data_IF_090426648473
#
_entry.id   IF_090426648473
#
_cell.length_a   1.000
_cell.length_b   1.000
_cell.length_c   1.000
_cell.angle_alpha   90.00
_cell.angle_beta   90.00
_cell.angle_gamma   90.00
#
_symmetry.space_group_name_H-M   'P 1'
#
loop_
_entity.id
_entity.type
_entity.pdbx_description
1 polymer ?
#
# COMPACT_ATOMS: atom_id res chain seq x y z
N UNK A 1 -0.62 23.39 -11.35
CA UNK A 1 -1.46 22.20 -11.31
C UNK A 1 -0.58 20.90 -10.58
N UNK A 2 -1.18 20.12 -9.11
CA UNK A 2 -0.65 19.34 -8.96
C UNK A 2 -0.48 17.63 -9.33
N UNK A 3 0.53 17.75 -10.01
CA UNK A 3 0.56 16.74 -10.73
C UNK A 3 0.89 15.46 -9.76
N UNK A 4 -0.32 14.44 -9.39
CA UNK A 4 -0.24 12.89 -8.73
C UNK A 4 0.93 12.34 -9.25
N UNK A 5 1.63 12.12 -8.32
CA UNK A 5 2.83 11.19 -9.30
C UNK A 5 2.53 9.70 -8.92
N UNK A 6 2.23 8.82 -10.14
CA UNK A 6 1.92 7.57 -10.30
C UNK A 6 2.53 6.82 -10.97
N UNK A 7 3.33 5.62 -10.23
CA UNK A 7 3.96 4.51 -10.69
C UNK A 7 3.59 3.54 -10.89
N UNK A 8 3.99 2.57 -11.98
CA UNK A 8 3.20 1.17 -11.88
C UNK A 8 4.17 0.13 -10.95
N UNK A 9 3.36 -0.30 -9.79
CA UNK A 9 3.76 -1.71 -8.90
C UNK A 9 5.22 -2.44 -9.76
N UNK A 10 4.58 -2.83 -11.26
CA UNK A 10 5.40 -4.20 -11.66
C UNK A 10 6.78 -3.11 -12.84
N UNK A 11 6.63 -2.15 -13.31
CA UNK A 11 7.57 -2.09 -14.22
C UNK A 11 7.82 -0.30 -13.60
N UNK A 12 7.59 0.03 -12.61
CA UNK A 12 8.05 1.46 -12.47
C UNK A 12 8.05 2.76 -13.08
N UNK A 13 6.89 2.31 -13.97
CA UNK A 13 6.81 3.41 -15.35
C UNK A 13 5.78 4.50 -14.68
N UNK A 14 6.18 5.58 -14.65
CA UNK A 14 4.90 6.74 -14.44
C UNK A 14 4.28 7.06 -15.75
N UNK A 15 4.76 6.28 -17.10
CA UNK A 15 4.58 7.22 -18.28
C UNK A 15 2.89 6.59 -18.48
N UNK A 16 1.76 7.39 -18.34
CA UNK A 16 0.26 6.75 -18.68
C UNK A 16 -0.74 7.73 -18.95
N UNK A 17 -1.40 7.13 -19.78
CA UNK A 17 -2.13 8.05 -20.73
C UNK A 17 -4.21 7.35 -20.93
N UNK A 18 -4.74 8.27 -20.79
CA UNK A 18 -6.37 7.80 -20.75
C UNK A 18 -6.88 6.64 -21.82
N UNK A 19 -7.18 5.73 -21.25
CA UNK A 19 -7.50 4.64 -22.13
C UNK A 19 -9.28 4.41 -22.17
N UNK A 20 -9.80 5.48 -22.04
CA UNK A 20 -10.99 5.65 -22.27
C UNK A 20 -12.10 4.99 -20.48
N UNK A 21 -13.30 5.38 -20.97
CA UNK A 21 -14.13 5.33 -19.64
C UNK A 21 -14.79 3.61 -19.30
N UNK A 22 -15.23 2.68 -18.50
CA UNK A 22 -16.02 2.00 -17.92
C UNK A 22 -17.62 2.16 -17.93
N UNK A 23 -17.79 1.27 -18.42
CA UNK A 23 -19.66 1.52 -18.37
C UNK A 23 -20.33 2.76 -17.44
N UNK A 24 -19.47 2.91 -15.82
CA UNK A 24 -19.89 3.80 -15.31
C UNK A 24 -19.64 5.25 -15.81
N UNK A 25 -19.14 5.17 -16.47
CA UNK A 25 -18.24 6.81 -16.99
C UNK A 25 -16.84 7.07 -16.49
N UNK A 26 -16.33 6.33 -15.72
CA UNK A 26 -15.01 6.19 -14.81
C UNK A 26 -14.12 5.91 -15.93
N UNK A 27 -13.05 7.22 -16.03
CA UNK A 27 -11.43 7.05 -16.69
C UNK A 27 -10.99 5.76 -16.35
N UNK A 28 -10.53 4.96 -17.31
CA UNK A 28 -9.46 3.84 -17.11
C UNK A 28 -8.06 4.72 -17.78
N UNK A 29 -6.69 4.44 -16.99
CA UNK A 29 -5.82 5.19 -17.17
C UNK A 29 -4.64 3.17 -17.72
N UNK A 30 -4.00 3.69 -18.86
CA UNK A 30 -2.99 2.51 -19.10
C UNK A 30 -1.48 3.14 -19.35
N UNK A 31 -0.63 2.26 -18.18
CA UNK A 31 0.56 2.64 -18.32
C UNK A 31 1.40 2.41 -19.99
N UNK A 32 2.36 3.08 -20.31
CA UNK A 32 2.54 2.63 -22.21
C UNK A 32 3.48 1.32 -21.85
N UNK A 33 4.48 1.25 -21.01
CA UNK A 33 5.91 0.50 -21.23
C UNK A 33 4.97 -0.78 -20.71
N UNK A 34 3.83 -1.14 -19.68
CA UNK A 34 3.69 -2.67 -19.25
C UNK A 34 2.01 -3.07 -19.63
N UNK A 35 1.46 -1.83 -20.46
CA UNK A 35 -0.10 -1.77 -20.85
C UNK A 35 -0.98 -1.96 -19.78
N UNK A 36 -0.85 -1.89 -18.38
CA UNK A 36 -1.64 -2.47 -17.58
C UNK A 36 -2.64 -0.84 -17.18
N UNK A 37 -3.59 -1.81 -16.55
CA UNK A 37 -4.93 -0.60 -16.65
C UNK A 37 -5.39 -0.78 -15.55
N UNK A 38 -5.44 0.69 -14.94
CA UNK A 38 -5.98 1.23 -13.62
C UNK A 38 -7.35 2.56 -13.73
N UNK A 39 -7.80 2.68 -12.21
CA UNK A 39 -8.65 3.91 -12.23
C UNK A 39 -7.92 5.09 -11.33
N UNK A 40 -8.45 6.27 -11.06
CA UNK A 40 -8.18 6.94 -10.41
C UNK A 40 -8.83 6.92 -9.29
N UNK A 41 -10.59 6.86 -9.41
CA UNK A 41 -11.42 6.89 -8.84
C UNK A 41 -11.79 5.65 -8.83
N UNK A 42 -11.83 4.63 -7.86
CA UNK A 42 -12.37 3.36 -7.80
C UNK A 42 -13.67 3.82 -7.13
N UNK A 43 -15.14 2.41 -7.36
CA UNK A 43 -15.80 2.80 -6.44
C UNK A 43 -15.84 1.84 -5.55
N UNK A 44 -15.13 0.53 -5.49
CA UNK A 44 -14.65 -0.26 -4.46
C UNK A 44 -13.65 -0.02 -3.69
N UNK A 45 -13.37 0.28 -2.46
CA UNK A 45 -12.13 1.26 -1.44
C UNK A 45 -11.45 -0.30 -1.72
N UNK A 46 -11.49 -1.69 -1.72
CA UNK A 46 -10.98 -2.72 -1.69
C UNK A 46 -9.97 -2.73 -2.94
N UNK A 47 -10.19 -2.25 -4.04
CA UNK A 47 -9.73 -2.03 -4.97
C UNK A 47 -8.91 -0.87 -5.52
N UNK A 48 -8.34 0.10 -4.92
CA UNK A 48 -7.42 1.00 -4.70
C UNK A 48 -6.27 0.39 -4.91
N UNK A 49 -5.02 0.90 -5.00
CA UNK A 49 -3.77 1.18 -5.28
C UNK A 49 -3.45 0.90 -3.34
N UNK A 50 -3.12 -0.07 -2.84
CA UNK A 50 -2.18 0.02 -1.38
C UNK A 50 -2.99 -0.99 -0.67
N UNK A 51 -4.67 -1.11 -0.95
CA UNK A 51 -5.41 -1.52 0.02
C UNK A 51 -5.37 -2.98 0.13
N UNK A 52 -4.96 -3.83 -1.22
CA UNK A 52 -4.71 -5.20 -0.98
C UNK A 52 -3.60 -5.49 0.40
N UNK A 53 -2.41 -4.46 0.42
CA UNK A 53 -1.12 -4.93 0.82
C UNK A 53 -1.93 -4.58 2.49
N UNK A 54 -2.54 -3.18 2.61
CA UNK A 54 -3.14 -3.18 3.97
C UNK A 54 -4.06 -3.82 4.46
N UNK A 55 -4.72 -4.73 4.04
CA UNK A 55 -6.48 -5.73 4.39
C UNK A 55 -5.51 -6.30 5.00
N UNK A 56 -4.45 -7.24 3.96
CA UNK A 56 -3.59 -8.40 4.60
C UNK A 56 -3.00 -8.39 5.34
N UNK A 57 -2.43 -7.17 5.82
CA UNK A 57 -1.57 -6.85 6.73
C UNK A 57 -2.65 -6.67 8.09
N UNK A 58 -3.23 -5.83 7.87
CA UNK A 58 -4.56 -6.03 9.24
C UNK A 58 -4.97 -7.18 9.32
N UNK A 59 -5.27 -8.22 8.66
CA UNK A 59 -5.79 -9.59 8.70
C UNK A 59 -4.56 -10.42 9.07
N UNK A 60 -3.70 -10.00 9.38
CA UNK A 60 -2.26 -10.91 9.84
C UNK A 60 -2.20 -10.15 11.50
N UNK A 61 -1.91 -9.21 11.46
CA UNK A 61 -1.67 -8.46 12.75
C UNK A 61 -2.50 -8.05 13.76
N UNK A 62 -4.01 -8.22 13.44
CA UNK A 62 -5.17 -7.86 14.45
C UNK A 62 -5.54 -9.61 14.99
N UNK A 63 -4.62 -9.26 16.01
CA UNK A 63 -5.64 -10.74 16.85
C UNK A 63 -6.77 -10.90 16.95
N UNK A 64 -7.74 -12.31 17.42
CA UNK A 64 -8.96 -12.28 16.97
C UNK A 64 -9.42 -12.06 15.83
N UNK A 65 -9.49 -11.24 14.79
CA UNK A 65 -10.41 -11.00 14.35
C UNK A 65 -10.13 -11.99 12.96
N UNK A 66 -11.67 -12.22 13.08
CA UNK A 66 -11.56 -13.60 11.87
C UNK A 66 -11.80 -12.86 10.48
N UNK A 67 -11.06 -13.72 9.40
CA UNK A 67 -10.80 -13.37 8.30
C UNK A 67 -11.94 -12.84 7.66
N UNK A 68 -13.27 -14.04 7.54
CA UNK A 68 -14.40 -13.53 7.45
C UNK A 68 -15.11 -12.38 7.72
N UNK A 69 -14.82 -11.49 8.79
CA UNK A 69 -15.34 -10.77 9.29
C UNK A 69 -14.58 -9.24 8.41
N UNK A 70 -13.44 -9.11 8.45
CA UNK A 70 -12.03 -8.59 7.66
C UNK A 70 -13.01 -8.43 6.22
N UNK A 71 -13.55 -9.74 5.65
CA UNK A 71 -13.57 -9.60 4.32
C UNK A 71 -14.88 -8.51 4.22
N UNK A 72 -16.29 -9.22 5.00
CA UNK A 72 -17.33 -8.28 5.39
C UNK A 72 -17.31 -6.51 5.16
N UNK A 73 -16.26 -6.51 5.81
CA UNK A 73 -16.15 -5.05 5.93
C UNK A 73 -15.46 -4.09 5.18
N UNK A 74 -14.69 -4.65 3.65
CA UNK A 74 -14.06 -4.07 2.90
C UNK A 74 -14.64 -4.51 1.78
N UNK A 75 -15.68 -5.57 1.62
CA UNK A 75 -16.42 -6.05 0.87
C UNK A 75 -15.73 -6.73 -0.33
N UNK A 76 -14.91 -7.49 0.45
CA UNK A 76 -14.04 -9.01 -0.74
C UNK A 76 -15.01 -10.10 -0.07
N UNK A 77 -14.47 -10.87 -0.95
CA UNK A 77 -15.31 -12.24 -1.09
C UNK A 77 -14.31 -13.06 0.27
N UNK A 78 -14.69 -13.72 1.04
CA UNK A 78 -13.62 -14.18 2.11
C UNK A 78 -12.45 -14.73 1.62
N UNK A 79 -12.95 -15.89 0.27
CA UNK A 79 -12.19 -16.71 -0.54
C UNK A 79 -10.98 -15.96 -1.11
N UNK A 80 -11.22 -14.76 -1.39
CA UNK A 80 -10.15 -13.85 -2.07
C UNK A 80 -9.05 -13.36 -0.87
N UNK A 81 -9.80 -12.63 0.37
CA UNK A 81 -8.69 -12.52 1.26
C UNK A 81 -7.72 -13.83 1.60
N UNK A 82 -8.71 -15.18 1.66
CA UNK A 82 -7.22 -16.34 2.17
C UNK A 82 -6.64 -16.66 1.11
N UNK A 83 -6.95 -16.29 -0.58
CA UNK A 83 -5.68 -15.78 -1.47
C UNK A 83 -4.46 -15.19 -0.96
N UNK A 84 -5.06 -13.82 -0.62
CA UNK A 84 -4.54 -12.53 -0.52
C UNK A 84 -3.24 -13.10 0.72
N UNK A 85 -3.54 -13.44 1.97
CA UNK A 85 -2.81 -13.91 3.14
C UNK A 85 -2.14 -15.05 2.50
N UNK A 86 -2.50 -16.17 1.50
CA UNK A 86 -1.42 -17.27 1.36
C UNK A 86 -0.19 -16.45 0.48
N UNK A 87 -0.74 -15.66 -0.51
CA UNK A 87 0.45 -14.75 -1.46
C UNK A 87 1.40 -14.15 -0.39
N UNK A 88 0.93 -13.74 0.70
CA UNK A 88 1.28 -12.39 1.61
C UNK A 88 2.57 -13.46 2.45
N UNK A 89 2.06 -14.64 2.63
CA UNK A 89 3.03 -15.15 4.02
C UNK A 89 4.16 -15.92 2.62
N UNK A 90 3.88 -16.43 1.55
CA UNK A 90 4.77 -17.08 0.75
C UNK A 90 5.40 -15.86 -0.42
N UNK A 91 5.12 -14.68 -0.11
CA UNK A 91 6.01 -13.57 -0.35
C UNK A 91 7.13 -13.24 0.81
N UNK A 92 6.49 -13.10 1.79
CA UNK A 92 7.27 -12.93 2.92
C UNK A 92 8.29 -14.18 3.18
N UNK A 93 8.37 -15.30 2.74
CA UNK A 93 8.85 -16.87 2.88
C UNK A 93 9.59 -16.51 1.71
N UNK A 94 9.59 -16.47 0.47
CA UNK A 94 10.19 -15.93 -0.60
C UNK A 94 11.21 -14.96 -0.48
N UNK A 95 10.92 -13.73 -0.04
CA UNK A 95 12.29 -12.69 0.37
C UNK A 95 12.87 -12.98 1.46
N UNK A 96 12.81 -13.92 2.45
CA UNK A 96 13.73 -14.44 2.62
C UNK A 96 14.43 -15.17 2.39
N UNK A 97 13.82 -16.39 1.91
CA UNK A 97 14.89 -17.22 1.30
C UNK A 97 15.50 -16.46 0.12
N UNK A 98 15.36 -15.45 -0.50
CA UNK A 98 16.00 -15.02 -1.62
C UNK A 98 17.28 -14.32 -1.02
N UNK A 99 17.35 -14.08 -0.02
CA UNK A 99 18.25 -12.99 0.99
C UNK A 99 18.21 -11.84 1.01
N UNK A 100 16.74 -11.40 0.46
CA UNK A 100 16.55 -9.76 0.72
C UNK A 100 16.96 -9.26 1.79
N UNK A 101 16.91 -7.90 2.40
CA UNK A 101 17.33 -7.60 3.56
C UNK A 101 15.97 -7.25 4.03
N UNK A 102 15.57 -8.30 5.07
CA UNK A 102 14.16 -7.98 5.79
C UNK A 102 14.23 -7.48 7.00
N UNK A 103 13.86 -6.60 7.48
CA UNK A 103 13.67 -5.96 9.08
C UNK A 103 13.05 -6.66 9.99
N UNK A 104 13.60 -7.17 11.30
CA UNK A 104 12.26 -8.01 12.34
C UNK A 104 11.52 -6.80 13.08
N UNK A 105 10.18 -7.22 12.72
CA UNK A 105 9.43 -6.15 13.82
C UNK A 105 9.72 -5.73 15.16
N UNK A 106 10.54 -6.27 15.64
CA UNK A 106 11.31 -5.75 17.23
C UNK A 106 12.21 -5.02 16.87
N UNK A 107 12.82 -4.88 15.79
CA UNK A 107 14.05 -4.08 15.46
C UNK A 107 13.27 -2.57 15.13
N UNK A 108 12.05 -2.64 14.25
CA UNK A 108 11.57 -1.87 13.44
C UNK A 108 10.90 -1.09 14.67
N UNK A 109 10.19 -1.45 15.84
CA UNK A 109 9.77 -1.02 17.08
C UNK A 109 10.60 -0.40 17.66
N UNK A 110 11.66 -1.03 17.97
CA UNK A 110 13.09 -0.44 18.74
C UNK A 110 13.13 1.02 18.24
N UNK A 111 13.55 1.42 16.98
CA UNK A 111 13.70 2.47 15.77
C UNK A 111 12.63 3.29 16.03
N UNK A 112 11.56 2.97 15.80
CA UNK A 112 10.43 4.14 16.12
C UNK A 112 10.83 4.67 17.89
N UNK A 113 10.41 3.65 18.75
CA UNK A 113 11.20 4.39 20.12
C UNK A 113 12.11 5.47 20.61
N UNK A 114 13.05 5.01 19.57
CA UNK A 114 14.08 6.04 19.51
C UNK A 114 14.04 7.39 18.36
N UNK A 115 13.53 6.88 17.86
CA UNK A 115 12.86 8.31 17.26
C UNK A 115 12.01 9.08 17.74
N UNK A 116 10.91 8.60 18.32
CA UNK A 116 9.81 9.63 19.34
C UNK A 116 10.75 10.18 20.50
N UNK A 117 11.84 9.23 20.91
CA UNK A 117 12.21 10.05 22.39
C UNK A 117 13.37 10.85 21.64
N UNK A 118 14.21 11.20 20.81
CA UNK A 118 15.03 11.96 20.08
C UNK A 118 14.02 13.48 19.73
N UNK A 119 12.81 13.15 18.92
CA UNK A 119 11.96 13.99 18.85
C UNK A 119 11.19 14.61 19.59
N UNK A 120 11.10 14.26 21.08
CA UNK A 120 11.04 14.32 22.38
C UNK A 120 12.04 15.42 23.40
N UNK A 121 13.32 14.73 23.15
CA UNK A 121 14.18 15.62 23.27
C UNK A 121 14.48 17.07 22.25
N UNK A 122 14.36 16.70 21.17
CA UNK A 122 14.60 18.17 20.40
C UNK A 122 13.38 18.97 20.29
N UNK A 123 11.94 18.90 21.12
CA UNK A 123 11.20 19.60 20.84
C UNK A 123 10.80 19.68 19.39
N UNK A 124 9.16 19.59 19.18
CA UNK A 124 8.38 19.54 17.79
C UNK A 124 8.65 20.35 16.41
N UNK A 125 9.43 21.30 16.82
CA UNK A 125 10.41 22.05 15.82
C UNK A 125 11.44 22.44 15.44
N UNK A 126 11.87 21.47 15.21
CA UNK A 126 12.79 21.15 14.04
C UNK A 126 12.90 20.31 12.67
N UNK A 127 11.46 19.65 12.75
CA UNK A 127 11.05 18.83 11.56
C UNK A 127 9.83 19.45 10.66
N UNK A 128 10.09 21.04 10.60
CA UNK A 128 9.44 21.78 9.81
C UNK A 128 10.45 21.82 9.17
N UNK A 129 10.55 21.49 7.09
CA UNK A 129 11.48 21.75 6.84
C UNK A 129 11.53 23.44 6.36
N UNK A 130 12.63 24.28 6.29
CA UNK A 130 12.57 25.48 5.97
C UNK A 130 12.73 26.06 4.81
N UNK A 131 11.72 25.44 3.48
CA UNK A 131 11.97 25.45 2.65
C UNK A 131 10.16 25.62 1.93
N UNK A 132 9.11 25.78 2.61
CA UNK A 132 8.00 26.41 2.03
C UNK A 132 7.44 27.75 2.58
N UNK A 133 8.53 28.98 2.67
CA UNK A 133 8.57 30.51 2.05
C UNK A 133 8.54 31.09 0.79
N UNK A 134 8.46 30.73 -0.28
CA UNK A 134 8.11 31.54 -1.52
C UNK A 134 7.13 31.16 -2.68
#
# INVERSE_FOLDING_TARGET
MSSVNIHCPRCQSAQVYRHGQNPKGRDRFRYRDCHRVFQLTYTYQARKPGMKELITEMAFNEPGMMLARMARLHGIQPCQLFKWKKQYLEGTLNAVAAGEDVVPASELAAAIKQINQVQRLLGKNLWSPPFLQH
#
